data_IF_352771952265
#
_entry.id   IF_352771952265
#
_cell.length_a   1.000
_cell.length_b   1.000
_cell.length_c   1.000
_cell.angle_alpha   90.00
_cell.angle_beta   90.00
_cell.angle_gamma   90.00
#
_symmetry.space_group_name_H-M   'P 1'
#
loop_
_entity.id
_entity.type
_entity.pdbx_description
1 polymer ?
#
# COMPACT_ATOMS: atom_id res chain seq x y z
N UNK A 1 -5.16 -27.46 -12.49
CA UNK A 1 -5.77 -27.23 -11.12
C UNK A 1 -6.88 -26.38 -11.20
N UNK A 2 -7.99 -26.77 -10.10
CA UNK A 2 -9.24 -26.25 -10.14
C UNK A 2 -9.05 -25.69 -8.68
N UNK A 3 -9.54 -24.15 -8.83
CA UNK A 3 -9.34 -23.02 -7.44
C UNK A 3 -10.31 -23.27 -6.59
N UNK A 4 -11.23 -24.84 -6.12
CA UNK A 4 -11.95 -25.39 -5.45
C UNK A 4 -10.83 -25.77 -4.00
N UNK A 5 -9.58 -26.83 -4.78
CA UNK A 5 -9.19 -27.68 -3.82
C UNK A 5 -8.11 -26.57 -3.01
N UNK A 6 -7.75 -25.34 -3.79
CA UNK A 6 -7.24 -24.40 -2.88
C UNK A 6 -7.58 -23.57 -1.79
N UNK A 7 -9.30 -23.35 -2.19
CA UNK A 7 -10.14 -22.70 -1.49
C UNK A 7 -10.68 -23.41 -0.21
N UNK A 8 -10.60 -24.35 0.24
CA UNK A 8 -10.92 -24.81 1.86
C UNK A 8 -9.85 -24.52 2.82
N UNK A 9 -8.34 -25.06 2.29
CA UNK A 9 -7.14 -25.08 3.03
C UNK A 9 -7.01 -23.92 3.40
N UNK A 10 -7.19 -22.95 2.70
CA UNK A 10 -6.52 -21.67 2.87
C UNK A 10 -7.69 -20.06 3.08
N UNK A 11 -8.47 -20.40 3.61
CA UNK A 11 -9.58 -19.97 4.11
C UNK A 11 -9.66 -18.72 4.79
N UNK A 12 -9.33 -19.13 5.95
CA UNK A 12 -8.00 -18.12 7.24
C UNK A 12 -7.46 -17.03 6.68
N UNK A 13 -6.72 -17.66 5.36
CA UNK A 13 -5.46 -16.63 4.72
C UNK A 13 -6.42 -15.52 3.55
N UNK A 14 -7.45 -15.81 2.86
CA UNK A 14 -8.65 -15.10 2.10
C UNK A 14 -9.02 -14.13 2.78
N UNK A 15 -9.63 -14.71 4.19
CA UNK A 15 -10.49 -13.25 4.91
C UNK A 15 -9.58 -12.57 4.83
N UNK A 16 -8.63 -12.68 5.52
CA UNK A 16 -7.53 -11.84 6.44
C UNK A 16 -6.91 -10.94 5.61
N UNK A 17 -6.89 -11.54 4.07
CA UNK A 17 -6.35 -10.86 2.98
C UNK A 17 -7.59 -9.54 2.60
N UNK A 18 -8.71 -9.98 2.27
CA UNK A 18 -9.95 -9.55 1.80
C UNK A 18 -10.41 -8.24 2.98
N UNK A 19 -9.87 -9.00 3.99
CA UNK A 19 -10.21 -7.67 5.39
C UNK A 19 -9.04 -6.43 4.93
N UNK A 20 -7.95 -6.82 4.90
CA UNK A 20 -6.54 -5.61 4.67
C UNK A 20 -7.06 -5.22 3.63
N UNK A 21 -7.73 -5.92 1.94
CA UNK A 21 -8.31 -4.67 0.84
C UNK A 21 -9.48 -3.90 1.23
N UNK A 22 -10.61 -4.90 1.75
CA UNK A 22 -11.64 -3.77 1.99
C UNK A 22 -10.97 -2.81 3.33
N UNK A 23 -10.50 -2.70 3.92
CA UNK A 23 -9.83 -1.23 4.35
C UNK A 23 -8.85 -0.26 3.60
N UNK A 24 -8.13 -1.10 3.01
CA UNK A 24 -7.53 0.01 1.53
C UNK A 24 -8.73 0.40 0.56
N UNK A 25 -9.22 -0.22 0.41
CA UNK A 25 -10.34 0.26 -0.53
C UNK A 25 -11.22 1.23 -0.15
N UNK A 26 -11.99 1.37 1.10
CA UNK A 26 -11.99 2.37 1.64
C UNK A 26 -11.15 4.12 1.43
N UNK A 27 -10.10 3.93 1.67
CA UNK A 27 -8.94 4.50 1.52
C UNK A 27 -9.02 5.70 0.27
N UNK A 28 -9.32 4.02 -0.66
CA UNK A 28 -9.10 4.52 -1.92
C UNK A 28 -10.58 5.35 -2.37
N UNK A 29 -11.76 5.44 -1.85
CA UNK A 29 -13.20 5.90 -2.51
C UNK A 29 -12.69 7.23 -2.87
N UNK A 30 -12.02 7.93 -2.10
CA UNK A 30 -11.94 9.88 -1.91
C UNK A 30 -11.47 10.02 -3.48
N UNK A 31 -10.71 9.07 -4.39
CA UNK A 31 -10.29 9.45 -5.38
C UNK A 31 -10.82 7.96 -6.55
N UNK A 32 -11.71 7.34 -6.36
CA UNK A 32 -12.57 6.49 -6.89
C UNK A 32 -11.67 5.53 -7.17
N UNK A 33 -10.30 5.11 -7.36
CA UNK A 33 -9.72 4.41 -7.03
C UNK A 33 -9.71 2.94 -6.56
N UNK A 34 -10.68 2.49 -5.92
CA UNK A 34 -11.08 1.42 -5.71
C UNK A 34 -11.35 0.02 -6.56
N UNK A 35 -10.56 -0.62 -5.88
CA UNK A 35 -10.14 -2.19 -6.69
C UNK A 35 -11.72 -2.85 -6.76
N UNK A 36 -11.82 -3.79 -7.30
CA UNK A 36 -12.86 -4.60 -7.51
C UNK A 36 -12.32 -6.01 -7.81
N UNK A 37 -13.50 -7.20 -7.63
CA UNK A 37 -13.34 -8.07 -7.31
C UNK A 37 -11.81 -9.20 -8.11
N UNK A 38 -11.74 -8.45 -9.33
CA UNK A 38 -10.77 -8.92 -10.17
C UNK A 38 -9.13 -8.95 -9.38
N UNK A 39 -8.78 -7.56 -9.07
CA UNK A 39 -7.82 -7.18 -8.42
C UNK A 39 -7.69 -8.25 -6.96
N UNK A 40 -8.52 -8.15 -5.89
CA UNK A 40 -8.76 -8.61 -5.13
C UNK A 40 -8.26 -10.58 -5.27
N UNK A 41 -9.35 -10.64 -6.28
CA UNK A 41 -8.56 -12.58 -6.64
C UNK A 41 -7.62 -12.73 -7.20
N UNK A 42 -6.55 -11.57 -7.98
CA UNK A 42 -5.02 -11.86 -8.24
C UNK A 42 -4.43 -11.49 -7.41
N UNK A 43 -4.69 -10.72 -5.82
CA UNK A 43 -3.81 -10.95 -5.02
C UNK A 43 -4.11 -12.00 -3.63
N UNK A 44 -5.14 -12.23 -3.57
CA UNK A 44 -5.67 -13.40 -3.26
C UNK A 44 -4.67 -14.86 -3.90
N UNK A 45 -5.10 -14.94 -4.57
CA UNK A 45 -3.99 -16.10 -5.09
C UNK A 45 -2.43 -15.86 -5.05
N UNK A 46 -2.01 -15.02 -5.12
CA UNK A 46 -0.67 -14.42 -4.84
C UNK A 46 -0.25 -14.59 -3.70
N UNK A 47 -1.19 -14.32 -2.31
CA UNK A 47 -0.81 -14.82 -1.25
C UNK A 47 -0.95 -16.21 -1.37
N UNK A 48 -2.21 -16.89 -1.44
CA UNK A 48 -2.41 -18.25 -1.20
C UNK A 48 -0.72 -19.16 -2.11
N UNK A 49 -0.60 -18.94 -3.28
CA UNK A 49 1.10 -19.10 -3.86
C UNK A 49 2.27 -19.22 -3.25
N UNK A 50 1.80 -18.11 -2.23
CA UNK A 50 3.52 -17.64 -1.12
C UNK A 50 3.20 -18.62 -0.16
N UNK A 51 1.98 -18.97 0.64
CA UNK A 51 1.94 -19.83 1.54
C UNK A 51 2.36 -20.87 1.18
N UNK A 52 1.89 -21.45 0.15
CA UNK A 52 1.91 -23.03 -0.45
C UNK A 52 3.72 -23.01 -0.65
N UNK A 53 3.77 -22.26 -0.93
CA UNK A 53 5.72 -22.52 -1.54
C UNK A 53 6.37 -21.78 -0.49
N UNK A 54 5.90 -21.01 0.04
CA UNK A 54 6.93 -20.52 1.52
C UNK A 54 8.00 -19.46 0.62
N UNK A 55 7.61 -18.44 -0.36
CA UNK A 55 8.46 -18.02 -0.96
C UNK A 55 9.14 -16.80 -0.64
N UNK A 56 8.06 -16.26 0.74
CA UNK A 56 8.85 -15.08 1.50
C UNK A 56 7.44 -14.95 2.61
N UNK A 57 7.40 -13.94 3.82
CA UNK A 57 6.37 -14.03 4.69
C UNK A 57 5.17 -13.09 4.12
N UNK A 58 4.54 -13.66 4.87
CA UNK A 58 3.37 -12.88 4.50
C UNK A 58 3.23 -11.14 4.04
N UNK A 59 3.49 -10.54 5.16
CA UNK A 59 3.82 -9.05 5.71
C UNK A 59 4.58 -8.81 4.15
N UNK A 60 5.80 -9.23 3.78
CA UNK A 60 6.27 -8.91 2.71
C UNK A 60 5.41 -9.28 1.51
N UNK A 61 4.62 -10.63 1.44
CA UNK A 61 4.21 -10.94 0.03
C UNK A 61 2.80 -9.62 -0.32
N UNK A 62 2.49 -9.23 1.17
CA UNK A 62 1.20 -8.39 0.97
C UNK A 62 1.48 -6.78 0.59
N UNK A 63 3.33 -6.52 1.13
CA UNK A 63 3.80 -5.42 0.71
C UNK A 63 3.99 -5.31 -0.61
N UNK A 64 4.23 -6.55 -1.41
CA UNK A 64 4.80 -6.05 -3.07
C UNK A 64 3.14 -5.83 -3.67
N UNK A 65 1.87 -6.79 -3.26
CA UNK A 65 0.96 -6.85 -4.02
C UNK A 65 0.25 -5.20 -3.39
N UNK A 66 0.40 -4.67 -2.42
CA UNK A 66 0.07 -3.30 -2.73
C UNK A 66 0.68 -2.33 -3.12
N UNK A 67 2.16 -2.49 -3.65
CA UNK A 67 3.36 -1.70 -4.66
C UNK A 67 2.61 -2.07 -6.26
N UNK A 68 2.58 -3.34 -6.18
CA UNK A 68 2.44 -4.02 -7.63
C UNK A 68 0.31 -3.68 -8.05
N UNK A 69 -0.49 -3.72 -7.51
CA UNK A 69 -1.71 -3.90 -7.64
C UNK A 69 -2.69 -2.61 -7.22
N UNK A 70 -2.43 -1.90 -5.92
CA UNK A 70 -2.58 -0.74 -5.82
C UNK A 70 -2.55 0.27 -5.74
N UNK A 71 -1.14 1.05 -6.15
CA UNK A 71 -0.34 1.77 -5.95
C UNK A 71 -0.50 2.81 -7.32
N UNK A 72 -0.58 1.41 -8.17
CA UNK A 72 -0.14 1.82 -9.52
C UNK A 72 -2.01 2.51 -10.44
N UNK A 73 -2.63 2.65 -9.01
CA UNK A 73 -3.84 3.24 -9.59
C UNK A 73 -4.00 4.71 -9.31
N UNK A 74 -2.67 5.23 -8.26
CA UNK A 74 -3.09 6.19 -7.68
C UNK A 74 -2.32 7.30 -8.59
N UNK A 75 -3.01 8.44 -9.25
CA UNK A 75 -2.20 9.10 -9.84
C UNK A 75 -3.39 10.63 -9.49
N UNK A 76 -2.38 11.81 -9.95
CA UNK A 76 -3.16 12.96 -10.05
C UNK A 76 -2.04 14.33 -8.84
N UNK A 77 -2.98 15.15 -8.82
CA UNK A 77 -2.70 17.00 -8.22
C UNK A 77 -3.70 17.09 -7.31
N UNK A 78 -4.89 16.94 -7.28
CA UNK A 78 -5.94 16.93 -5.94
C UNK A 78 -5.49 17.02 -4.54
N UNK A 79 -5.95 17.25 -3.61
CA UNK A 79 -5.31 17.07 -2.06
C UNK A 79 -6.04 15.82 -1.50
N UNK A 80 -7.18 15.45 -2.44
CA UNK A 80 -7.60 13.98 -1.68
C UNK A 80 -6.71 13.40 -2.08
N UNK A 81 -6.11 12.90 -2.89
CA UNK A 81 -4.70 12.49 -3.58
C UNK A 81 -3.85 12.49 -2.43
N UNK A 82 -3.36 13.56 -2.11
CA UNK A 82 -2.26 13.61 -0.88
C UNK A 82 -3.09 13.05 0.20
N UNK A 83 -4.09 13.31 0.51
CA UNK A 83 -4.66 12.60 2.13
C UNK A 83 -4.62 11.14 1.58
N UNK A 84 -5.00 10.45 0.19
CA UNK A 84 -5.39 9.04 0.03
C UNK A 84 -3.21 8.27 0.29
N UNK A 85 -2.64 9.26 -0.45
CA UNK A 85 -0.93 8.92 -0.08
C UNK A 85 -0.51 8.55 1.52
N UNK A 86 -1.13 9.83 2.28
CA UNK A 86 -0.38 9.97 3.71
C UNK A 86 -1.36 8.83 4.64
N UNK A 87 -2.66 8.57 4.13
CA UNK A 87 -3.47 7.52 4.97
C UNK A 87 -2.65 6.18 4.70
N UNK A 88 -2.34 5.85 3.20
CA UNK A 88 -1.04 4.63 2.71
C UNK A 88 -0.42 4.53 3.39
N UNK A 89 0.39 5.67 3.43
CA UNK A 89 1.81 5.85 4.34
C UNK A 89 1.75 5.42 5.52
N UNK A 90 0.59 5.47 6.60
CA UNK A 90 0.41 5.22 7.89
C UNK A 90 -0.01 3.78 7.82
N UNK A 91 -0.73 3.04 6.76
CA UNK A 91 -0.69 1.52 7.01
C UNK A 91 0.57 0.97 6.43
N UNK A 92 1.60 1.73 5.59
CA UNK A 92 2.90 0.57 5.16
C UNK A 92 3.68 0.80 6.54
N UNK A 93 3.63 1.92 6.79
CA UNK A 93 4.56 2.43 8.51
C UNK A 93 4.33 0.98 9.17
N UNK A 94 3.15 0.82 9.44
CA UNK A 94 2.13 0.19 10.84
C UNK A 94 3.41 0.77 12.06
N UNK A 95 2.53 0.12 13.24
CA UNK A 95 2.88 0.21 14.36
C UNK A 95 4.69 0.72 15.18
N UNK A 96 5.38 -0.21 14.46
CA UNK A 96 6.64 -0.99 14.55
C UNK A 96 7.59 0.46 14.53
N UNK A 97 7.56 0.94 13.84
CA UNK A 97 8.33 2.36 13.05
C UNK A 97 8.27 3.10 14.22
N UNK A 98 7.85 3.23 15.22
CA UNK A 98 7.58 5.09 15.90
C UNK A 98 7.35 5.73 15.10
N UNK A 99 7.09 5.98 13.84
CA UNK A 99 6.34 7.12 13.62
C UNK A 99 5.32 7.44 13.30
N UNK A 100 4.70 8.11 13.92
CA UNK A 100 3.60 8.66 14.05
C UNK A 100 3.16 10.04 12.75
N UNK A 101 1.91 9.39 11.93
CA UNK A 101 1.42 9.95 10.69
C UNK A 101 0.21 10.58 11.12
N UNK A 102 -0.04 11.70 11.55
CA UNK A 102 -0.97 12.69 11.77
C UNK A 102 -1.14 13.05 10.52
N UNK A 103 -2.46 12.90 9.63
CA UNK A 103 -2.87 13.25 8.32
C UNK A 103 -3.11 14.20 8.18
N UNK A 104 -3.89 15.44 9.58
CA UNK A 104 -4.08 16.80 9.40
C UNK A 104 -3.13 17.88 9.17
N UNK A 105 -2.07 17.33 10.33
CA UNK A 105 -0.91 18.26 10.31
C UNK A 105 0.12 17.80 8.80
N UNK A 106 0.17 16.97 8.24
CA UNK A 106 0.53 16.73 6.88
C UNK A 106 0.34 17.09 5.61
N UNK A 107 -0.92 17.57 6.01
CA UNK A 107 -1.69 18.04 4.59
C UNK A 107 -1.34 19.30 3.39
N UNK A 108 -0.40 20.05 4.45
CA UNK A 108 -0.22 21.48 4.50
C UNK A 108 1.79 21.15 3.99
N UNK A 109 2.17 20.26 4.60
CA UNK A 109 3.36 20.06 4.42
C UNK A 109 3.85 18.32 4.63
N UNK A 110 3.98 18.02 3.74
CA UNK A 110 4.38 16.58 3.88
C UNK A 110 6.15 15.81 3.87
N UNK A 111 6.84 16.96 4.02
CA UNK A 111 8.35 17.31 3.79
C UNK A 111 8.60 16.40 5.08
N UNK A 112 8.53 16.82 6.41
CA UNK A 112 8.90 15.82 7.79
C UNK A 112 8.65 14.01 7.27
N UNK A 113 7.74 13.87 6.37
CA UNK A 113 7.61 12.63 6.53
C UNK A 113 8.45 11.97 5.41
N UNK A 114 8.54 12.27 4.02
CA UNK A 114 8.82 11.26 2.98
C UNK A 114 10.61 12.14 3.21
N UNK A 115 10.94 13.08 4.04
CA UNK A 115 12.05 13.26 3.77
C UNK A 115 13.10 11.80 4.85
N UNK A 116 12.31 11.43 5.60
CA UNK A 116 12.86 10.02 6.03
C UNK A 116 13.52 8.65 4.99
N UNK A 117 12.66 8.51 4.09
CA UNK A 117 13.40 7.90 2.99
C UNK A 117 14.16 8.93 1.97
N UNK A 118 14.83 10.14 2.03
CA UNK A 118 15.59 10.81 0.86
C UNK A 118 17.08 9.82 1.20
N UNK A 119 18.08 9.62 2.07
CA UNK A 119 18.94 8.31 1.56
C UNK A 119 18.82 7.35 1.01
N UNK A 120 17.37 6.97 0.61
CA UNK A 120 16.72 5.84 -0.53
C UNK A 120 16.78 4.63 0.67
N UNK A 121 16.95 4.62 2.02
CA UNK A 121 16.71 3.66 2.38
C UNK A 121 15.47 3.62 3.31
N UNK A 122 14.42 2.50 4.26
CA UNK A 122 13.64 2.53 5.27
C UNK A 122 14.24 2.42 6.35
N UNK A 123 13.13 3.86 7.00
CA UNK A 123 13.43 3.16 8.78
C UNK A 123 13.21 2.13 9.02
N UNK A 124 14.26 1.65 10.38
CA UNK A 124 13.69 0.48 11.15
C UNK A 124 12.16 0.12 11.17
N UNK A 125 11.61 -1.12 11.39
CA UNK A 125 10.30 -1.40 11.58
C UNK A 125 8.94 -0.96 10.73
N UNK A 126 9.57 -0.32 9.78
CA UNK A 126 8.36 0.11 8.65
C UNK A 126 8.00 -1.66 8.46
N UNK A 127 6.41 -1.55 8.27
CA UNK A 127 5.95 -2.67 8.20
C UNK A 127 5.54 -3.24 6.65
N UNK A 128 5.73 -2.42 5.73
CA UNK A 128 5.59 -2.11 4.25
C UNK A 128 6.43 -1.85 3.63
N UNK A 129 8.00 -2.06 3.56
CA UNK A 129 9.09 -1.21 3.01
C UNK A 129 9.28 -0.75 1.27
N UNK A 130 8.72 -1.56 0.32
CA UNK A 130 8.27 -1.26 -0.29
C UNK A 130 7.36 -0.24 -0.96
N UNK A 131 6.78 -0.77 -0.32
CA UNK A 131 5.25 0.42 -0.59
C UNK A 131 5.33 1.75 0.35
N UNK A 132 6.05 1.76 1.07
CA UNK A 132 6.55 2.88 2.00
C UNK A 132 6.98 3.89 1.01
N UNK A 133 8.23 3.73 0.54
CA UNK A 133 9.21 4.11 -0.09
C UNK A 133 8.97 4.78 -1.83
N UNK A 134 8.03 3.69 -2.10
CA UNK A 134 7.52 4.31 -3.54
C UNK A 134 6.66 5.33 -2.95
N UNK A 135 5.19 4.93 -1.89
CA UNK A 135 4.66 6.42 -1.42
C UNK A 135 5.48 7.95 -0.90
N UNK A 136 6.43 7.65 -0.28
CA UNK A 136 7.13 8.62 0.04
C UNK A 136 7.79 9.81 -1.30
N UNK A 137 8.29 8.74 -2.32
CA UNK A 137 8.55 9.01 -3.38
C UNK A 137 7.33 9.96 -4.46
N UNK A 138 6.23 9.60 -4.07
CA UNK A 138 4.74 9.79 -4.84
C UNK A 138 4.45 11.42 -3.70
N UNK A 139 4.07 11.15 -2.36
CA UNK A 139 4.12 12.59 -1.79
C UNK A 139 5.37 14.10 -2.12
N UNK A 140 6.41 13.04 -1.80
CA UNK A 140 7.43 14.52 -2.51
C UNK A 140 7.37 14.97 -4.02
N UNK A 141 7.32 14.09 -5.04
CA UNK A 141 6.53 14.82 -6.27
C UNK A 141 5.69 15.49 -6.48
N UNK A 142 4.07 15.05 -5.22
CA UNK A 142 3.16 16.21 -5.49
C UNK A 142 3.49 17.47 -4.79
N UNK A 143 4.32 17.31 -4.20
CA UNK A 143 4.46 18.70 -3.56
C UNK A 143 5.78 19.48 -4.22
N UNK A 144 6.94 18.60 -4.61
CA UNK A 144 7.18 19.30 -5.47
C UNK A 144 6.96 19.62 -7.21
N UNK A 145 6.57 18.99 -7.70
CA UNK A 145 5.71 19.12 -9.20
C UNK A 145 4.37 19.58 -9.15
N UNK A 146 3.42 19.51 -7.94
CA UNK A 146 1.80 19.74 -7.93
C UNK A 146 1.47 18.53 -8.53
N UNK A 147 1.87 17.67 -8.90
CA UNK A 147 1.34 16.05 -9.59
C UNK A 147 1.86 14.91 -9.38
N UNK A 148 1.39 13.46 -9.02
CA UNK A 148 1.82 12.22 -8.57
C UNK A 148 1.45 11.45 -9.67
N UNK A 149 1.96 10.22 -10.20
CA UNK A 149 1.46 8.97 -10.73
C UNK A 149 2.71 7.79 -10.01
N UNK A 150 2.47 7.16 -10.12
CA UNK A 150 2.85 6.02 -9.55
C UNK A 150 4.11 5.86 -10.83
N UNK A 151 3.37 5.89 -12.25
CA UNK A 151 4.23 5.69 -13.35
C UNK A 151 5.52 6.98 -13.66
N UNK A 152 5.31 7.91 -12.81
CA UNK A 152 6.30 8.95 -13.54
C UNK A 152 7.60 8.84 -12.54
N UNK A 153 8.44 7.45 -12.22
CA UNK A 153 9.26 7.21 -11.40
C UNK A 153 10.56 5.93 -12.40
#
# INVERSE_FOLDING_TARGET
MQLLDAYDTHKELVVRTTERLVKINTLLEDIHAHVGFRVRDAICFYMIYNDRYGLMDEEEAFDWQLLQKILPRIQGSHSSVRRVLLNLMKVAIGSGAGIAVNVQDLTEDASPLYMRWAAGQNPPGVKHPQSARKLAYMLRRLEEDGFTSFWLS
#
